data_IF_428526251460
#
_entry.id   IF_428526251460
#
_cell.length_a   1.000
_cell.length_b   1.000
_cell.length_c   1.000
_cell.angle_alpha   90.00
_cell.angle_beta   90.00
_cell.angle_gamma   90.00
#
_symmetry.space_group_name_H-M   'P 1'
#
loop_
_entity.id
_entity.type
_entity.pdbx_description
1 polymer ?
#
# COMPACT_ATOMS: atom_id res chain seq x y z
N UNK A 1 -2.18 12.51 14.23
CA UNK A 1 -2.28 11.45 14.99
C UNK A 1 -1.90 11.69 16.33
N UNK A 2 -2.58 11.21 17.48
CA UNK A 2 -2.46 11.14 19.03
C UNK A 2 -0.60 11.23 19.33
N UNK A 3 -0.19 10.50 18.71
CA UNK A 3 1.63 9.87 18.82
C UNK A 3 2.05 10.96 18.24
N UNK A 4 1.06 12.20 17.22
CA UNK A 4 2.74 13.16 16.95
C UNK A 4 2.29 14.46 17.82
N UNK A 5 0.95 14.37 18.37
CA UNK A 5 0.86 15.02 19.10
C UNK A 5 1.83 15.39 21.02
N UNK A 6 1.89 14.09 21.06
CA UNK A 6 2.70 13.54 22.09
C UNK A 6 3.93 13.60 22.08
N UNK A 7 4.65 12.98 20.60
CA UNK A 7 6.02 13.43 20.50
C UNK A 7 6.40 15.28 20.22
N UNK A 8 5.51 16.08 19.76
CA UNK A 8 5.42 17.19 19.81
C UNK A 8 5.32 18.05 21.00
N UNK A 9 4.59 17.45 21.80
CA UNK A 9 4.44 18.62 23.67
C UNK A 9 5.06 17.35 24.57
N UNK A 10 5.64 16.40 24.23
CA UNK A 10 6.45 15.67 25.46
C UNK A 10 7.84 15.04 25.30
N UNK A 11 7.45 14.96 23.87
CA UNK A 11 9.54 14.46 23.53
C UNK A 11 9.51 13.19 23.21
N UNK A 12 8.48 12.24 23.68
CA UNK A 12 8.28 10.86 24.18
C UNK A 12 7.19 10.31 23.53
N UNK A 13 7.19 9.08 22.62
CA UNK A 13 5.80 8.43 22.67
C UNK A 13 6.36 6.70 23.01
N UNK A 14 5.34 6.03 24.28
CA UNK A 14 6.41 4.56 23.99
C UNK A 14 4.88 4.04 23.49
N UNK A 15 5.46 3.02 22.05
CA UNK A 15 4.43 2.46 21.49
C UNK A 15 3.45 1.16 22.42
N UNK A 16 2.55 1.37 22.41
CA UNK A 16 1.11 0.42 22.35
C UNK A 16 1.40 -1.08 21.89
N UNK A 17 0.41 -1.68 22.14
CA UNK A 17 0.61 -3.35 21.76
C UNK A 17 0.04 -3.25 20.79
N UNK A 18 -1.37 -2.38 20.50
CA UNK A 18 -2.15 -2.08 19.50
C UNK A 18 -1.57 -0.77 18.59
N UNK A 19 -0.91 -0.18 18.20
CA UNK A 19 -0.44 0.33 17.95
C UNK A 19 0.00 0.07 16.28
N UNK A 20 -0.83 0.82 15.41
CA UNK A 20 -0.42 0.68 13.94
C UNK A 20 1.11 0.98 13.80
N UNK A 21 1.63 -0.37 12.64
CA UNK A 21 3.13 -0.49 12.02
C UNK A 21 3.28 1.54 11.49
N UNK A 22 2.40 2.24 10.97
CA UNK A 22 2.61 3.43 10.79
C UNK A 22 2.46 4.63 12.19
N UNK A 23 2.03 3.94 13.15
CA UNK A 23 2.54 4.48 14.40
C UNK A 23 4.09 4.76 14.69
N UNK A 24 4.50 3.19 15.01
CA UNK A 24 5.77 2.95 15.27
C UNK A 24 6.85 2.86 14.35
N UNK A 25 6.68 3.36 13.33
CA UNK A 25 7.58 3.88 11.67
C UNK A 25 7.73 5.25 12.72
N UNK A 26 6.45 6.29 12.69
CA UNK A 26 6.61 7.72 12.84
C UNK A 26 7.58 7.35 14.29
N UNK A 27 7.36 7.13 15.49
CA UNK A 27 8.19 7.00 16.62
C UNK A 27 9.45 6.48 16.35
N UNK A 28 9.72 5.51 15.43
CA UNK A 28 10.91 5.75 15.44
C UNK A 28 11.94 6.71 14.46
N UNK A 29 11.22 7.07 13.27
CA UNK A 29 11.91 8.18 12.48
C UNK A 29 11.97 9.22 13.51
N UNK A 30 10.96 9.62 14.09
CA UNK A 30 11.06 10.99 15.62
C UNK A 30 12.93 11.06 16.49
N UNK A 31 12.75 9.44 16.38
CA UNK A 31 13.92 9.22 17.61
C UNK A 31 15.67 9.30 16.53
N UNK A 32 15.41 8.26 15.59
CA UNK A 32 16.29 8.51 14.50
C UNK A 32 16.44 10.10 13.73
N UNK A 33 15.70 10.44 13.55
CA UNK A 33 16.24 11.95 13.27
C UNK A 33 16.81 12.91 15.12
N UNK A 34 16.26 12.50 15.96
CA UNK A 34 17.06 13.34 17.02
C UNK A 34 18.00 13.07 17.54
N UNK A 35 18.30 11.69 17.37
CA UNK A 35 19.75 10.77 17.49
C UNK A 35 20.71 11.61 16.32
N UNK A 36 20.15 11.63 14.64
CA UNK A 36 21.14 12.07 14.06
C UNK A 36 20.83 13.48 13.96
N UNK A 37 20.59 14.20 14.61
CA UNK A 37 20.64 16.08 14.12
C UNK A 37 22.08 16.42 14.76
N UNK A 38 22.52 16.97 14.12
CA UNK A 38 23.82 17.81 14.02
C UNK A 38 24.43 18.34 15.81
N UNK A 39 25.09 17.88 15.98
CA UNK A 39 25.16 19.54 17.19
C UNK A 39 25.58 20.67 17.22
N UNK A 40 25.90 20.63 15.92
CA UNK A 40 26.55 21.79 15.21
C UNK A 40 25.54 23.24 14.56
N UNK A 41 24.25 22.05 14.45
CA UNK A 41 23.06 23.18 14.43
C UNK A 41 22.03 23.21 15.29
N UNK A 42 22.33 23.11 16.90
CA UNK A 42 22.16 23.29 17.81
C UNK A 42 22.51 24.62 18.91
N UNK A 43 21.14 24.96 19.30
CA UNK A 43 21.80 26.13 19.92
C UNK A 43 21.96 27.65 18.79
N UNK A 44 22.72 28.65 18.87
CA UNK A 44 22.92 29.58 18.32
C UNK A 44 23.12 29.37 17.01
N UNK A 45 23.29 28.31 16.31
CA UNK A 45 23.05 27.84 14.64
C UNK A 45 21.79 27.49 13.88
N UNK A 46 20.58 26.99 15.11
CA UNK A 46 19.09 26.50 14.94
C UNK A 46 18.20 27.59 14.15
N UNK A 47 18.07 28.73 14.48
CA UNK A 47 17.63 30.03 14.22
C UNK A 47 18.18 29.88 12.45
N UNK A 48 19.07 30.05 11.79
CA UNK A 48 19.96 29.55 10.94
C UNK A 48 19.17 28.62 9.84
N UNK A 49 19.18 27.55 10.41
CA UNK A 49 19.64 26.45 9.64
C UNK A 49 18.01 26.16 9.33
N UNK A 50 16.85 27.02 10.11
CA UNK A 50 15.20 27.03 9.91
C UNK A 50 14.78 28.17 9.04
N UNK A 51 15.67 29.49 9.51
CA UNK A 51 15.67 30.05 7.74
C UNK A 51 15.99 29.46 6.50
N UNK A 52 17.04 28.81 6.54
CA UNK A 52 17.68 27.36 5.12
C UNK A 52 16.51 26.68 4.79
N UNK A 53 16.13 26.22 5.78
CA UNK A 53 15.18 24.92 5.27
C UNK A 53 13.85 25.74 4.81
N UNK A 54 13.40 26.93 5.78
CA UNK A 54 11.89 27.75 4.93
C UNK A 54 12.35 28.40 3.24
N UNK A 55 13.83 28.59 3.30
CA UNK A 55 13.85 29.50 1.98
C UNK A 55 14.53 28.57 0.50
N UNK A 56 14.82 26.96 1.60
CA UNK A 56 15.55 25.94 0.48
C UNK A 56 14.54 24.82 0.11
N UNK A 57 13.64 24.60 1.14
CA UNK A 57 12.74 23.50 0.65
C UNK A 57 11.83 23.50 0.41
N UNK A 58 11.29 23.78 -0.95
CA UNK A 58 10.03 24.02 -1.83
C UNK A 58 9.04 22.71 -1.68
N UNK A 59 7.53 22.73 -1.17
CA UNK A 59 7.03 21.98 -0.87
C UNK A 59 5.30 22.12 -2.17
N UNK A 60 5.55 21.42 -2.70
CA UNK A 60 4.41 20.89 -3.76
C UNK A 60 3.29 20.68 -3.30
N UNK A 61 1.94 21.93 -2.99
CA UNK A 61 0.72 21.06 -2.89
C UNK A 61 -0.20 20.71 -4.46
N UNK A 62 -0.63 19.26 -4.12
CA UNK A 62 -1.34 18.52 -5.54
C UNK A 62 -2.31 18.35 -5.13
N UNK A 63 -3.91 19.24 -5.58
CA UNK A 63 -5.30 19.01 -4.84
C UNK A 63 -6.27 18.39 -6.19
N UNK A 64 -6.45 17.03 -5.94
CA UNK A 64 -7.54 16.38 -6.92
C UNK A 64 -8.61 16.58 -6.65
N UNK A 65 -9.29 16.69 -7.38
CA UNK A 65 -10.62 17.08 -7.67
C UNK A 65 -11.43 15.35 -7.70
N UNK A 66 -11.24 14.52 -7.42
CA UNK A 66 -11.81 13.09 -7.73
C UNK A 66 -11.00 12.00 -6.96
N UNK A 67 -11.33 11.47 -6.30
CA UNK A 67 -10.59 9.84 -6.43
C UNK A 67 -9.86 9.44 -7.05
N UNK A 68 -10.46 9.44 -8.76
CA UNK A 68 -9.54 8.64 -9.90
C UNK A 68 -8.58 9.53 -10.03
N UNK A 69 -8.64 10.96 -10.04
CA UNK A 69 -7.74 11.94 -10.55
C UNK A 69 -6.42 11.97 -9.07
N UNK A 70 -6.94 11.90 -8.14
CA UNK A 70 -5.87 11.57 -6.82
C UNK A 70 -4.74 10.13 -6.85
N UNK A 71 -5.57 9.43 -7.42
CA UNK A 71 -4.97 8.23 -7.80
C UNK A 71 -4.32 7.57 -8.65
N UNK A 72 -4.63 8.89 -9.97
CA UNK A 72 -3.18 8.66 -10.95
C UNK A 72 -2.14 9.71 -10.43
N UNK A 73 -2.59 10.98 -10.02
CA UNK A 73 -1.34 11.35 -9.39
C UNK A 73 -0.56 10.41 -8.84
N UNK A 74 -1.16 9.92 -7.84
CA UNK A 74 -0.11 9.14 -6.91
C UNK A 74 0.38 8.33 -7.56
N UNK A 75 0.15 7.45 -8.71
CA UNK A 75 0.58 6.22 -8.91
C UNK A 75 1.51 6.98 -10.31
N UNK A 76 1.62 8.30 -10.63
CA UNK A 76 2.44 8.66 -11.53
C UNK A 76 3.53 9.43 -10.71
N UNK A 77 3.55 10.01 -9.66
CA UNK A 77 4.36 10.19 -8.70
C UNK A 77 5.31 9.25 -7.78
N UNK A 78 4.65 8.25 -7.62
CA UNK A 78 4.92 6.96 -7.33
C UNK A 78 6.23 6.54 -8.14
N UNK A 79 6.52 6.45 -9.55
CA UNK A 79 7.49 6.23 -10.31
C UNK A 79 8.42 6.83 -10.13
N UNK A 80 8.87 8.06 -9.17
CA UNK A 80 9.78 9.20 -9.01
C UNK A 80 10.45 9.12 -7.93
N UNK A 81 10.05 8.04 -6.94
CA UNK A 81 10.06 8.10 -5.49
C UNK A 81 10.68 6.74 -5.07
N UNK A 82 10.34 6.72 -3.50
CA UNK A 82 10.30 5.48 -2.50
C UNK A 82 8.61 4.92 -3.59
N UNK A 83 9.40 4.03 -4.28
CA UNK A 83 7.83 3.42 -5.17
C UNK A 83 7.22 2.28 -4.15
N UNK A 84 5.89 2.95 -3.77
CA UNK A 84 4.82 2.15 -3.69
C UNK A 84 4.65 0.44 -3.80
N UNK A 85 4.38 -0.70 -3.35
CA UNK A 85 4.44 -1.83 -4.16
C UNK A 85 3.11 -1.94 -5.09
N UNK A 86 3.14 -2.95 -5.39
CA UNK A 86 1.66 -3.53 -6.24
C UNK A 86 0.52 -3.40 -5.69
N UNK A 87 1.13 -3.64 -4.44
CA UNK A 87 -0.23 -4.61 -3.05
C UNK A 87 -0.73 -2.88 -2.80
N UNK A 88 0.20 -2.33 -2.42
CA UNK A 88 -0.32 -0.68 -1.82
C UNK A 88 -1.00 0.02 -2.60
N UNK A 89 -0.75 0.00 -4.08
CA UNK A 89 -1.70 0.85 -4.99
C UNK A 89 -2.80 0.13 -5.34
N UNK A 90 -3.03 -1.36 -5.07
CA UNK A 90 -4.13 -2.01 -5.27
C UNK A 90 -5.03 -1.85 -3.92
N UNK A 91 -4.46 -2.02 -2.71
CA UNK A 91 -5.41 -1.25 -2.13
C UNK A 91 -6.07 0.08 -1.77
N UNK A 92 -5.07 0.75 -2.34
CA UNK A 92 -5.29 2.72 -2.33
C UNK A 92 -6.89 2.55 -3.80
N UNK A 93 -6.40 1.92 -4.68
CA UNK A 93 -7.39 1.99 -5.36
C UNK A 93 -8.58 1.25 -4.62
N UNK A 94 -9.16 0.27 -4.17
CA UNK A 94 -10.15 -0.63 -3.94
C UNK A 94 -10.67 0.48 -2.74
N UNK A 95 -9.78 0.68 -1.82
CA UNK A 95 -10.25 1.79 -0.58
C UNK A 95 -11.25 3.21 -1.77
N UNK A 96 -10.75 3.44 -1.96
CA UNK A 96 -10.98 4.81 -2.97
C UNK A 96 -12.44 4.69 -3.37
N UNK A 97 -12.86 3.29 -3.78
CA UNK A 97 -14.16 3.09 -4.34
C UNK A 97 -15.33 3.14 -2.89
N UNK A 98 -14.93 3.43 -1.69
CA UNK A 98 -15.61 3.17 -0.64
C UNK A 98 -16.32 4.49 -0.28
N UNK A 99 -17.31 5.17 -0.37
CA UNK A 99 -17.86 6.89 0.05
C UNK A 99 -17.92 6.76 1.41
N UNK A 100 -18.00 5.97 2.24
CA UNK A 100 -18.48 5.98 3.38
C UNK A 100 -17.24 5.59 4.19
N UNK A 101 -17.16 6.33 5.11
CA UNK A 101 -15.48 6.57 5.52
C UNK A 101 -15.34 4.94 6.78
N UNK A 102 -16.56 4.80 7.60
CA UNK A 102 -16.97 3.24 8.11
C UNK A 102 -16.71 2.12 7.50
N UNK A 103 -17.36 2.40 6.26
CA UNK A 103 -16.78 0.98 5.24
C UNK A 103 -15.33 0.79 4.99
N UNK A 104 -15.11 2.06 4.22
CA UNK A 104 -13.60 2.27 3.77
C UNK A 104 -13.01 1.42 5.43
N UNK A 105 -12.93 1.97 6.43
CA UNK A 105 -12.25 1.47 7.38
C UNK A 105 -12.46 -0.10 7.78
N UNK A 106 -13.31 -0.55 7.67
CA UNK A 106 -13.37 -2.04 7.70
C UNK A 106 -13.08 -2.48 6.72
N UNK A 107 -13.19 -2.22 5.06
CA UNK A 107 -12.35 -2.59 4.19
C UNK A 107 -10.61 -2.62 4.70
N UNK A 108 -10.42 -1.48 5.16
CA UNK A 108 -8.40 -1.08 5.38
C UNK A 108 -8.51 -2.20 6.68
N UNK A 109 -8.79 -2.85 7.64
CA UNK A 109 -8.91 -3.60 8.74
C UNK A 109 -8.63 -4.95 8.32
N UNK A 110 -9.58 -5.48 7.36
CA UNK A 110 -9.19 -6.40 6.28
C UNK A 110 -8.40 -7.03 5.64
N UNK A 111 -7.82 -5.80 4.96
CA UNK A 111 -6.70 -5.54 4.29
C UNK A 111 -5.58 -5.57 5.17
N UNK A 112 -5.47 -5.08 5.89
CA UNK A 112 -4.01 -5.21 6.89
C UNK A 112 -3.78 -6.35 7.55
N UNK A 113 -5.23 -6.69 8.33
CA UNK A 113 -4.78 -8.51 8.48
C UNK A 113 -4.51 -9.02 7.86
N UNK A 114 -4.96 -9.41 6.30
CA UNK A 114 -4.56 -9.88 5.39
C UNK A 114 -3.25 -10.27 4.80
N UNK A 115 -2.77 -8.90 4.65
CA UNK A 115 -1.48 -8.65 4.58
C UNK A 115 -0.68 -8.81 5.83
N UNK A 116 -1.19 -8.80 7.10
CA UNK A 116 -0.11 -8.93 8.07
C UNK A 116 0.04 -10.68 7.98
N UNK A 117 -1.12 -11.28 7.70
CA UNK A 117 -1.05 -12.43 7.95
C UNK A 117 0.14 -13.51 6.51
N UNK A 118 -0.04 -12.95 5.33
CA UNK A 118 1.42 -13.29 4.64
C UNK A 118 2.26 -12.58 4.48
N UNK A 119 2.77 -11.57 5.49
CA UNK A 119 3.96 -11.38 5.71
C UNK A 119 4.60 -12.17 7.16
N UNK A 120 4.05 -12.68 8.04
CA UNK A 120 3.87 -13.91 8.32
C UNK A 120 5.05 -14.98 7.95
N UNK A 121 4.98 -14.94 6.73
CA UNK A 121 5.28 -16.17 6.11
C UNK A 121 6.78 -15.55 5.10
N UNK A 122 6.55 -14.60 4.54
CA UNK A 122 7.72 -13.41 4.07
C UNK A 122 7.64 -12.33 3.49
N UNK A 123 8.15 -11.50 3.58
CA UNK A 123 7.71 -9.69 3.31
C UNK A 123 7.07 -9.33 1.80
N UNK A 124 7.34 -10.49 0.78
CA UNK A 124 6.87 -10.76 -0.87
C UNK A 124 5.95 -11.77 -0.92
N UNK A 125 5.04 -11.86 0.42
CA UNK A 125 4.29 -12.95 0.10
C UNK A 125 3.09 -12.46 0.00
N UNK A 126 2.69 -11.20 0.47
CA UNK A 126 1.35 -10.60 -0.44
C UNK A 126 1.65 -10.36 -1.93
N UNK A 127 2.75 -9.85 -2.61
CA UNK A 127 2.70 -9.59 -4.23
C UNK A 127 2.29 -10.72 -4.87
N UNK A 128 3.11 -12.20 -4.12
CA UNK A 128 2.79 -13.29 -4.72
C UNK A 128 1.43 -13.88 -4.87
N UNK A 129 0.43 -13.99 -3.72
CA UNK A 129 -0.72 -14.01 -3.54
C UNK A 129 -1.56 -13.35 -4.54
N UNK A 130 -1.53 -11.75 -4.53
CA UNK A 130 -1.91 -11.37 -5.48
C UNK A 130 -1.64 -11.58 -7.09
N UNK A 131 -0.79 -12.01 -7.25
CA UNK A 131 -0.13 -11.79 -8.36
C UNK A 131 -0.62 -13.95 -8.80
N UNK A 132 -0.68 -14.57 -7.92
CA UNK A 132 -1.58 -16.17 -8.41
C UNK A 132 -2.79 -16.08 -8.39
N UNK A 133 -3.59 -15.52 -7.25
CA UNK A 133 -4.60 -15.30 -7.54
C UNK A 133 -5.30 -14.92 -8.74
N UNK A 134 -5.21 -13.76 -9.08
CA UNK A 134 -5.53 -12.92 -10.23
C UNK A 134 -5.05 -13.50 -11.62
N UNK A 135 -3.85 -14.65 -11.64
CA UNK A 135 -3.42 -15.08 -13.03
C UNK A 135 -4.76 -16.28 -13.16
N UNK A 136 -4.57 -17.09 -11.69
CA UNK A 136 -5.77 -17.95 -11.44
C UNK A 136 -6.94 -17.94 -12.27
N UNK A 137 -7.44 -16.67 -12.15
CA UNK A 137 -9.07 -16.27 -12.05
C UNK A 137 -9.30 -16.00 -12.97
N UNK A 138 -8.44 -14.75 -13.79
CA UNK A 138 -8.71 -13.99 -14.55
C UNK A 138 -7.64 -13.57 -15.93
N UNK A 139 -6.15 -14.60 -15.64
CA UNK A 139 -5.29 -14.71 -16.89
C UNK A 139 -5.71 -15.06 -18.04
N UNK A 140 -6.59 -14.88 -19.08
CA UNK A 140 -7.07 -16.11 -20.30
C UNK A 140 -5.75 -15.83 -21.50
N UNK A 141 -4.82 -14.72 -21.53
CA UNK A 141 -3.77 -14.36 -22.18
C UNK A 141 -2.39 -14.93 -21.95
N UNK A 142 -1.56 -15.14 -22.46
CA UNK A 142 -0.10 -15.35 -22.18
C UNK A 142 0.71 -15.36 -23.81
N UNK A 143 1.78 -14.30 -23.11
CA UNK A 143 2.51 -13.70 -24.52
C UNK A 143 2.99 -14.71 -25.23
N UNK A 144 3.27 -14.55 -26.51
CA UNK A 144 3.73 -15.58 -27.46
C UNK A 144 5.30 -15.43 -27.46
N UNK A 145 5.61 -16.50 -27.86
CA UNK A 145 7.23 -16.86 -27.42
C UNK A 145 8.04 -15.78 -28.65
N UNK A 146 7.31 -15.18 -29.66
CA UNK A 146 7.88 -14.67 -30.40
C UNK A 146 8.31 -13.10 -30.33
N UNK A 147 9.56 -13.35 -30.47
CA UNK A 147 10.23 -11.79 -30.34
C UNK A 147 9.52 -10.68 -31.03
N UNK A 148 9.32 -9.41 -30.10
CA UNK A 148 8.51 -8.16 -29.95
C UNK A 148 7.25 -8.92 -29.40
N UNK A 149 6.82 -9.79 -29.20
CA UNK A 149 5.24 -9.51 -28.64
C UNK A 149 4.82 -8.93 -27.65
N UNK A 150 3.94 -8.27 -27.49
CA UNK A 150 3.48 -7.57 -26.32
C UNK A 150 3.21 -8.60 -24.91
N UNK A 151 3.55 -8.05 -23.87
CA UNK A 151 2.65 -8.21 -22.78
C UNK A 151 1.17 -8.65 -23.02
N UNK A 152 0.94 -9.53 -22.00
CA UNK A 152 -0.80 -10.07 -22.22
C UNK A 152 -1.07 -10.04 -21.00
N UNK A 153 -2.33 -10.70 -20.80
CA UNK A 153 -2.70 -10.80 -18.81
C UNK A 153 -1.77 -11.37 -18.01
N UNK A 154 -1.35 -13.09 -18.25
CA UNK A 154 -0.06 -13.33 -17.32
C UNK A 154 1.00 -12.46 -16.99
N UNK A 155 1.68 -11.83 -18.00
CA UNK A 155 2.60 -10.94 -17.95
C UNK A 155 2.54 -9.64 -17.18
N UNK A 156 1.30 -9.03 -17.55
CA UNK A 156 0.62 -7.86 -17.05
C UNK A 156 1.00 -7.75 -15.29
N UNK A 157 -0.21 -8.58 -14.98
CA UNK A 157 -0.60 -9.38 -13.65
C UNK A 157 0.79 -9.45 -13.00
N UNK A 158 1.87 -10.18 -13.84
CA UNK A 158 3.08 -10.41 -13.01
C UNK A 158 4.08 -9.28 -12.77
N UNK A 159 3.71 -8.08 -13.39
CA UNK A 159 4.15 -6.89 -13.36
C UNK A 159 3.68 -5.59 -12.77
N UNK A 160 2.52 -5.99 -12.91
CA UNK A 160 1.75 -4.37 -12.29
C UNK A 160 0.47 -5.04 -12.13
N UNK A 161 0.33 -5.87 -11.37
CA UNK A 161 -1.11 -6.31 -11.36
C UNK A 161 -2.10 -5.28 -10.64
N UNK A 162 -2.03 -4.43 -9.80
CA UNK A 162 -2.45 -3.07 -9.79
C UNK A 162 -3.19 -2.31 -10.94
N UNK A 163 -2.55 -1.95 -11.77
CA UNK A 163 -3.24 -1.35 -13.16
C UNK A 163 -3.92 -2.25 -14.06
N UNK A 164 -3.37 -3.51 -14.12
CA UNK A 164 -4.18 -4.31 -14.60
C UNK A 164 -5.75 -4.57 -13.87
N UNK A 165 -5.86 -4.94 -12.63
CA UNK A 165 -6.62 -5.03 -11.97
C UNK A 165 -7.83 -3.53 -12.33
N UNK A 166 -7.29 -2.64 -12.29
CA UNK A 166 -8.42 -1.41 -12.70
C UNK A 166 -8.83 -1.08 -13.94
N UNK A 167 -7.81 -1.50 -15.32
CA UNK A 167 -7.77 -1.26 -16.64
C UNK A 167 -8.87 -2.86 -17.11
N UNK A 168 -8.96 -3.56 -16.31
CA UNK A 168 -9.72 -4.89 -16.51
C UNK A 168 -11.18 -5.26 -15.71
N UNK A 169 -11.66 -4.09 -14.86
CA UNK A 169 -12.77 -4.48 -14.15
C UNK A 169 -13.97 -5.37 -14.99
N UNK A 170 -14.30 -4.89 -16.03
CA UNK A 170 -15.25 -4.95 -16.81
C UNK A 170 -15.12 -6.62 -16.96
N UNK A 171 -13.86 -7.21 -17.17
CA UNK A 171 -13.47 -8.58 -17.37
C UNK A 171 -13.53 -9.05 -16.44
N UNK A 172 -13.03 -8.39 -14.91
CA UNK A 172 -13.94 -9.63 -13.94
C UNK A 172 -15.06 -9.20 -13.38
N UNK A 173 -16.09 -8.50 -13.95
CA UNK A 173 -17.50 -8.76 -13.90
C UNK A 173 -17.74 -7.40 -12.65
N UNK A 174 -16.78 -6.72 -12.58
CA UNK A 174 -16.98 -5.48 -11.28
C UNK A 174 -17.57 -4.09 -12.44
N UNK A 175 -18.37 -3.37 -11.55
CA UNK A 175 -18.27 -1.85 -11.87
C UNK A 175 -17.81 -0.90 -10.99
N UNK A 176 -16.74 -0.02 -11.30
CA UNK A 176 -16.01 0.65 -10.73
C UNK A 176 -16.34 1.78 -9.52
N UNK A 177 -18.23 2.05 -9.96
CA UNK A 177 -19.07 2.78 -9.23
C UNK A 177 -19.89 2.33 -8.52
N UNK A 178 -19.69 0.74 -8.08
CA UNK A 178 -20.26 -0.11 -6.91
C UNK A 178 -19.23 -0.63 -6.04
N UNK A 179 -19.60 0.25 -5.01
CA UNK A 179 -19.18 -0.29 -3.30
C UNK A 179 -19.38 -1.83 -2.49
N UNK A 180 -20.34 -2.11 -3.20
CA UNK A 180 -21.37 -3.20 -3.04
C UNK A 180 -20.34 -4.59 -3.25
N UNK A 181 -20.02 -4.41 -4.54
CA UNK A 181 -19.17 -5.10 -5.14
C UNK A 181 -17.49 -5.25 -5.37
N UNK A 182 -17.05 -4.13 -4.49
CA UNK A 182 -16.00 -3.84 -3.68
C UNK A 182 -15.74 -4.86 -2.58
N UNK A 183 -17.08 -4.60 -1.60
CA UNK A 183 -16.98 -5.19 -0.14
C UNK A 183 -17.01 -6.86 -0.40
N UNK A 184 -18.30 -7.31 -1.52
CA UNK A 184 -18.20 -8.72 -2.04
C UNK A 184 -16.66 -9.49 -2.50
N UNK A 185 -15.82 -8.67 -3.51
CA UNK A 185 -14.26 -8.60 -3.54
C UNK A 185 -13.60 -9.48 -2.01
N UNK A 186 -13.74 -8.11 -1.04
CA UNK A 186 -12.89 -8.57 -0.11
C UNK A 186 -12.81 -9.57 0.95
N UNK A 187 -14.55 -9.81 0.79
CA UNK A 187 -15.15 -10.61 2.09
C UNK A 187 -15.36 -11.51 1.46
N UNK A 188 -15.66 -11.80 -0.09
CA UNK A 188 -15.91 -12.90 -0.58
C UNK A 188 -14.57 -13.73 -1.20
N UNK A 189 -14.48 -13.30 -2.62
CA UNK A 189 -12.91 -13.65 -2.62
C UNK A 189 -11.91 -13.65 -2.31
N UNK A 190 -11.23 -12.41 -2.01
CA UNK A 190 -9.90 -12.31 -1.67
C UNK A 190 -9.66 -13.04 -0.08
N UNK A 191 -10.89 -13.08 0.59
CA UNK A 191 -11.22 -13.75 2.05
C UNK A 191 -10.86 -15.41 1.71
N UNK A 192 -11.39 -15.85 0.63
CA UNK A 192 -11.26 -17.70 0.11
C UNK A 192 -10.33 -17.66 -0.35
N UNK A 193 -9.75 -17.27 -1.09
CA UNK A 193 -8.91 -17.27 -1.68
C UNK A 193 -7.29 -17.20 -0.86
N UNK A 194 -7.31 -16.39 -0.21
CA UNK A 194 -6.07 -16.09 0.92
C UNK A 194 -6.35 -16.61 1.85
N UNK A 195 -7.62 -17.75 2.08
CA UNK A 195 -7.44 -19.27 3.16
C UNK A 195 -6.93 -20.55 2.09
N UNK A 196 -7.49 -20.61 1.01
CA UNK A 196 -6.83 -21.39 0.03
C UNK A 196 -5.36 -21.18 -0.05
N UNK A 197 -4.81 -20.36 -0.22
CA UNK A 197 -3.27 -19.56 -0.45
C UNK A 197 -2.67 -20.38 1.04
N UNK A 198 -2.75 -19.70 2.04
CA UNK A 198 -2.81 -19.88 3.62
C UNK A 198 -2.28 -21.53 3.65
N UNK A 199 -3.26 -22.25 3.49
CA UNK A 199 -3.70 -23.70 3.58
C UNK A 199 -2.31 -24.29 2.57
N UNK A 200 -2.24 -23.62 1.80
CA UNK A 200 -1.35 -24.21 0.51
C UNK A 200 0.18 -23.98 1.23
N UNK A 201 0.63 -22.76 2.09
CA UNK A 201 1.81 -22.22 2.31
C UNK A 201 2.21 -22.86 3.87
N UNK A 202 1.04 -23.50 4.71
CA UNK A 202 1.16 -24.27 5.73
C UNK A 202 1.69 -25.86 5.04
N UNK A 203 0.55 -26.23 4.54
CA UNK A 203 0.98 -27.67 3.94
C UNK A 203 2.39 -27.50 3.73
N UNK A 204 3.23 -26.31 3.24
CA UNK A 204 4.70 -26.58 2.52
C UNK A 204 5.57 -26.67 3.76
N UNK A 205 5.16 -25.90 4.60
CA UNK A 205 5.78 -25.80 6.23
C UNK A 205 6.13 -27.50 6.68
N UNK A 206 5.19 -27.83 6.71
CA UNK A 206 5.58 -29.20 7.44
C UNK A 206 5.52 -30.19 6.72
N UNK A 207 5.76 -30.19 5.50
CA UNK A 207 7.05 -30.84 4.70
C UNK A 207 8.70 -30.81 5.05
N UNK A 208 8.76 -30.03 5.49
CA UNK A 208 10.19 -29.88 5.71
C UNK A 208 10.91 -30.07 6.93
#
# INVERSE_FOLDING_TARGET
>A
KPCLEKLFLEGSYDPQLDDDESTINMVQRYSDISEAFPEELKGKAFPYFLDWLKYNVILVEITAYSDDNAYTIFESMNDRGLNLTSTEMLKGYILSRFKQASDREKANRFWKEAIQKLHSYSKEEDQKFFQAWLRSQYADTIRQSKAGSSNEDFEKIGTRFHSWFRDNLVKIGMNADSPDEFRKLLHEEVKFYLKAYVDILDAQMEEK
#
